data_IF_412102747832
#
_entry.id   IF_412102747832
#
_cell.length_a   1.000
_cell.length_b   1.000
_cell.length_c   1.000
_cell.angle_alpha   90.00
_cell.angle_beta   90.00
_cell.angle_gamma   90.00
#
_symmetry.space_group_name_H-M   'P 1'
#
loop_
_entity.id
_entity.type
_entity.pdbx_description
1 polymer ?
#
# COMPACT_ATOMS: atom_id res chain seq x y z
N UNK A 1 12.51 48.29 -33.37
CA UNK A 1 13.08 48.37 -32.12
C UNK A 1 13.08 46.66 -31.65
N UNK A 2 14.09 46.62 -30.98
CA UNK A 2 14.42 44.86 -29.97
C UNK A 2 14.19 43.70 -30.63
N UNK A 3 15.22 42.90 -31.15
CA UNK A 3 15.71 41.39 -31.59
C UNK A 3 15.37 41.05 -30.08
N UNK A 4 15.07 40.11 -29.88
CA UNK A 4 15.20 39.34 -28.48
C UNK A 4 16.05 37.92 -28.77
N UNK A 5 17.35 38.07 -27.79
CA UNK A 5 18.33 37.07 -28.16
C UNK A 5 18.24 36.36 -27.05
N UNK A 6 17.18 35.12 -27.08
CA UNK A 6 16.99 34.16 -25.84
C UNK A 6 18.75 33.76 -25.91
N UNK A 7 19.59 34.09 -25.00
CA UNK A 7 20.80 33.19 -24.95
C UNK A 7 20.40 31.90 -24.28
N UNK A 8 21.11 30.72 -25.05
CA UNK A 8 20.63 29.56 -23.75
C UNK A 8 21.68 29.10 -22.76
N UNK A 9 20.95 29.25 -21.52
CA UNK A 9 21.51 28.71 -20.85
C UNK A 9 22.57 27.70 -20.70
N UNK A 10 23.77 27.23 -20.24
CA UNK A 10 24.13 26.09 -20.04
C UNK A 10 23.26 24.95 -19.02
N UNK A 11 22.86 23.71 -19.45
CA UNK A 11 22.58 23.55 -18.53
C UNK A 11 23.68 22.59 -17.39
N UNK A 12 23.48 22.95 -16.07
CA UNK A 12 24.64 22.55 -15.31
C UNK A 12 24.56 20.83 -15.25
N UNK A 13 25.37 19.96 -15.53
CA UNK A 13 25.29 18.74 -15.51
C UNK A 13 25.99 18.20 -14.00
N UNK A 14 25.07 18.02 -13.27
CA UNK A 14 25.35 17.11 -11.97
C UNK A 14 25.61 15.92 -12.80
N UNK A 15 27.17 16.00 -12.21
CA UNK A 15 27.38 14.46 -12.66
C UNK A 15 27.31 13.60 -11.45
N UNK A 16 26.24 12.69 -12.09
CA UNK A 16 25.20 11.54 -11.15
C UNK A 16 26.52 10.93 -10.59
N UNK A 17 26.83 11.27 -9.14
CA UNK A 17 27.60 10.83 -8.82
C UNK A 17 27.19 9.31 -8.09
N UNK A 18 27.36 8.08 -8.43
CA UNK A 18 26.24 6.88 -7.58
C UNK A 18 26.52 6.99 -6.45
N UNK A 19 25.65 6.96 -5.52
CA UNK A 19 25.79 6.77 -4.19
C UNK A 19 26.62 5.82 -3.47
N UNK A 20 27.27 6.32 -2.50
CA UNK A 20 28.72 5.46 -1.81
C UNK A 20 27.69 3.80 -1.80
N UNK A 21 27.79 2.32 -2.31
CA UNK A 21 27.76 1.04 -2.56
C UNK A 21 27.45 0.53 -1.15
N UNK A 22 28.41 1.54 -0.18
CA UNK A 22 28.66 0.31 1.11
C UNK A 22 28.45 1.29 2.33
N UNK A 23 27.23 1.12 2.94
CA UNK A 23 27.40 2.19 4.32
C UNK A 23 27.89 1.07 5.20
N UNK A 24 29.42 1.92 4.98
CA UNK A 24 30.49 1.42 6.22
C UNK A 24 30.05 1.99 7.06
N UNK A 25 29.29 1.22 8.43
CA UNK A 25 29.30 1.51 10.22
C UNK A 25 30.75 1.79 10.25
N UNK A 26 31.38 3.01 10.64
CA UNK A 26 32.35 3.40 11.31
C UNK A 26 32.27 4.57 12.30
N UNK A 27 32.90 3.51 13.80
CA UNK A 27 32.55 3.98 14.78
C UNK A 27 33.49 5.42 14.83
N UNK A 28 32.57 6.76 15.53
CA UNK A 28 33.07 8.44 15.26
C UNK A 28 34.33 8.78 16.18
N UNK A 29 34.10 7.48 17.31
CA UNK A 29 35.17 7.61 18.25
C UNK A 29 36.19 5.99 18.74
N UNK A 30 37.31 6.27 17.97
CA UNK A 30 38.28 5.11 18.27
C UNK A 30 38.43 4.42 19.35
N UNK A 31 38.20 5.43 20.14
CA UNK A 31 38.90 4.72 21.59
C UNK A 31 37.54 3.92 22.32
N UNK A 32 36.44 3.77 22.14
CA UNK A 32 35.27 3.06 22.11
C UNK A 32 35.81 1.50 21.84
N UNK A 33 36.26 0.47 23.12
CA UNK A 33 35.86 -0.79 22.57
C UNK A 33 34.73 -1.42 22.03
N UNK A 34 34.92 -2.07 20.82
CA UNK A 34 33.65 -2.84 20.83
C UNK A 34 32.95 -3.59 21.36
N UNK A 35 32.12 -3.21 22.31
CA UNK A 35 31.69 -4.53 23.39
C UNK A 35 31.87 -5.83 22.71
N UNK A 36 32.23 -6.86 23.48
CA UNK A 36 32.45 -8.30 23.01
C UNK A 36 31.00 -8.63 23.03
N UNK A 37 30.59 -9.10 21.68
CA UNK A 37 29.60 -9.63 21.45
C UNK A 37 29.21 -11.13 21.68
N UNK A 38 29.14 -10.75 23.30
CA UNK A 38 28.77 -12.64 24.12
C UNK A 38 27.61 -13.05 22.60
N UNK A 39 27.80 -14.33 22.38
CA UNK A 39 26.45 -15.40 21.78
C UNK A 39 25.38 -14.48 22.44
N UNK A 40 24.23 -14.28 22.02
CA UNK A 40 22.98 -13.38 22.22
C UNK A 40 21.93 -14.99 22.42
N UNK A 41 21.33 -15.53 23.34
CA UNK A 41 21.03 -16.29 23.51
C UNK A 41 19.51 -15.81 22.80
N UNK A 42 19.19 -17.11 21.83
CA UNK A 42 18.25 -16.95 20.70
C UNK A 42 17.02 -16.32 22.21
N UNK A 43 16.35 -15.46 21.65
CA UNK A 43 14.93 -15.07 22.46
C UNK A 43 13.79 -16.39 21.65
N UNK A 44 13.44 -16.62 22.67
CA UNK A 44 12.68 -17.97 22.81
C UNK A 44 11.72 -17.33 22.27
N UNK A 45 11.19 -18.38 21.37
CA UNK A 45 9.76 -18.27 20.17
C UNK A 45 8.46 -18.45 21.51
N UNK A 46 7.83 -17.39 21.24
CA UNK A 46 6.03 -16.73 22.50
C UNK A 46 5.96 -18.59 21.72
N UNK A 47 5.65 -19.17 23.16
CA UNK A 47 4.90 -20.47 23.04
C UNK A 47 3.69 -20.17 22.86
N UNK A 48 3.23 -20.95 21.90
CA UNK A 48 1.37 -20.40 22.02
C UNK A 48 1.04 -21.15 23.30
N UNK A 49 -0.03 -19.84 23.91
CA UNK A 49 -0.06 -20.79 25.13
C UNK A 49 -1.33 -22.06 24.87
N UNK A 50 -1.14 -23.28 25.36
CA UNK A 50 -2.79 -23.61 24.30
C UNK A 50 -3.64 -24.08 24.97
N UNK A 51 -3.92 -22.86 26.47
CA UNK A 51 -5.06 -22.80 27.16
C UNK A 51 -5.95 -21.41 26.27
N UNK A 52 -5.01 -20.53 25.51
CA UNK A 52 -5.71 -19.52 24.70
C UNK A 52 -5.78 -20.20 23.62
N UNK A 53 -6.50 -20.63 22.79
CA UNK A 53 -6.79 -20.87 21.79
C UNK A 53 -6.87 -19.65 20.85
N UNK A 54 -6.48 -19.09 19.57
CA UNK A 54 -6.61 -17.84 19.11
C UNK A 54 -8.14 -17.86 18.86
N UNK A 55 -9.08 -17.28 18.93
CA UNK A 55 -10.62 -16.81 18.88
C UNK A 55 -10.19 -16.93 16.99
N UNK A 56 -11.51 -17.61 16.39
CA UNK A 56 -11.17 -17.08 14.33
C UNK A 56 -11.81 -16.33 14.43
N UNK A 57 -11.02 -15.22 14.50
CA UNK A 57 -11.95 -14.10 14.10
C UNK A 57 -13.17 -14.33 12.83
N UNK A 58 -14.39 -14.48 13.45
CA UNK A 58 -15.39 -14.27 11.86
C UNK A 58 -15.26 -13.22 11.57
N UNK A 59 -15.32 -14.01 10.18
CA UNK A 59 -15.65 -12.73 8.84
C UNK A 59 -16.67 -11.83 9.13
N UNK A 60 -16.77 -10.68 9.27
CA UNK A 60 -18.06 -10.19 9.95
C UNK A 60 -18.05 -9.03 8.64
N UNK A 61 -18.77 -8.51 7.87
CA UNK A 61 -19.33 -7.62 7.24
C UNK A 61 -19.33 -6.28 7.84
N UNK A 62 -18.90 -5.10 7.78
CA UNK A 62 -19.00 -3.90 8.27
C UNK A 62 -20.66 -3.57 7.86
N UNK A 63 -21.55 -3.38 9.26
CA UNK A 63 -22.95 -2.77 8.85
C UNK A 63 -22.98 -1.02 8.21
N UNK A 64 -21.52 -0.68 8.65
CA UNK A 64 -21.66 0.94 8.71
C UNK A 64 -20.15 1.00 8.15
N UNK A 65 -19.91 2.03 7.43
CA UNK A 65 -18.85 2.65 6.80
C UNK A 65 -18.32 4.40 6.88
N UNK A 66 -17.46 4.80 7.37
CA UNK A 66 -17.29 6.53 6.79
C UNK A 66 -16.62 6.28 5.83
N UNK A 67 -16.95 7.53 4.76
CA UNK A 67 -16.00 8.07 3.67
C UNK A 67 -14.92 8.51 4.46
N UNK A 68 -13.48 8.03 4.38
CA UNK A 68 -12.48 8.60 4.51
C UNK A 68 -12.01 9.73 3.07
N UNK A 69 -10.91 9.84 2.95
CA UNK A 69 -10.31 11.26 2.26
C UNK A 69 -8.83 10.42 1.51
N UNK A 70 -8.56 10.25 0.59
CA UNK A 70 -7.14 9.53 0.05
C UNK A 70 -6.88 11.51 -1.05
N UNK A 71 -5.78 11.50 -2.02
CA UNK A 71 -5.25 12.56 -2.66
C UNK A 71 -5.17 12.24 -3.83
N UNK A 72 -4.94 12.56 -4.98
CA UNK A 72 -4.20 12.96 -6.24
C UNK A 72 -2.73 12.79 -6.39
N UNK A 73 -2.27 12.22 -7.00
CA UNK A 73 -0.55 12.41 -6.64
C UNK A 73 0.30 13.26 -6.61
N UNK A 74 -0.39 14.62 -8.27
CA UNK A 74 -0.04 15.02 -8.27
C UNK A 74 -0.93 16.47 -7.98
N UNK A 75 -1.87 16.82 -7.53
CA UNK A 75 -2.50 17.93 -7.03
C UNK A 75 -2.80 18.01 -5.36
N UNK A 76 -2.37 17.37 -4.73
CA UNK A 76 -2.74 17.08 -3.61
C UNK A 76 -4.01 17.35 -2.77
N UNK A 77 -5.36 17.40 -3.79
CA UNK A 77 -6.61 17.16 -4.04
C UNK A 77 -6.89 16.09 -2.99
N UNK A 78 -7.87 16.39 -2.26
CA UNK A 78 -8.69 15.43 -0.93
C UNK A 78 -9.71 15.24 -2.29
N UNK A 79 -9.46 13.61 -1.83
CA UNK A 79 -10.81 13.04 -3.02
C UNK A 79 -11.71 12.13 -1.65
N UNK A 80 -12.93 12.21 -2.01
CA UNK A 80 -13.96 11.34 -0.66
C UNK A 80 -13.55 9.11 -1.54
N UNK A 81 -13.38 8.70 -0.41
CA UNK A 81 -12.48 7.11 -0.66
C UNK A 81 -13.02 6.21 0.30
N UNK A 82 -14.25 5.44 -0.40
CA UNK A 82 -14.48 4.17 0.43
C UNK A 82 -13.75 3.33 0.25
N UNK A 83 -13.40 2.28 1.37
CA UNK A 83 -12.17 0.94 1.73
C UNK A 83 -12.94 0.25 2.44
N UNK A 84 -13.64 -0.98 1.75
CA UNK A 84 -14.09 -2.28 2.29
C UNK A 84 -12.88 -3.52 2.36
N UNK A 85 -12.59 -3.85 2.72
CA UNK A 85 -11.74 -5.41 3.02
C UNK A 85 -11.97 -6.33 4.00
N UNK A 86 -11.63 -7.67 4.11
CA UNK A 86 -12.11 -8.39 5.25
C UNK A 86 -11.91 -9.87 4.27
N UNK A 87 -12.04 -10.74 4.90
CA UNK A 87 -12.72 -12.06 4.31
C UNK A 87 -14.04 -12.17 3.78
N UNK A 88 -14.98 -11.29 4.43
CA UNK A 88 -16.05 -11.23 4.07
C UNK A 88 -16.79 -11.03 2.27
N UNK A 89 -15.54 -10.39 2.01
CA UNK A 89 -16.02 -10.08 0.29
C UNK A 89 -15.72 -11.39 -0.45
N UNK A 90 -14.57 -12.21 -0.14
CA UNK A 90 -14.27 -13.66 -0.63
C UNK A 90 -15.84 -14.40 -0.35
N UNK A 91 -16.30 -14.54 0.88
CA UNK A 91 -17.56 -15.17 1.36
C UNK A 91 -18.53 -14.83 -0.01
N UNK A 92 -18.55 -13.48 -0.11
CA UNK A 92 -19.68 -12.74 -1.17
C UNK A 92 -19.38 -12.93 -3.18
N UNK A 93 -18.15 -14.03 -2.66
CA UNK A 93 -17.79 -14.03 -4.35
C UNK A 93 -16.83 -13.04 -4.66
N UNK A 94 -16.31 -12.09 -4.08
CA UNK A 94 -15.31 -11.11 -4.55
C UNK A 94 -13.59 -10.87 -4.38
N UNK A 95 -13.83 -12.01 -5.12
CA UNK A 95 -12.09 -12.83 -4.86
C UNK A 95 -11.12 -11.81 -5.89
N UNK A 96 -9.79 -12.07 -5.97
CA UNK A 96 -8.99 -10.89 -6.51
C UNK A 96 -8.97 -11.88 -8.13
N UNK A 97 -9.18 -10.71 -8.90
CA UNK A 97 -9.15 -10.68 -10.17
C UNK A 97 -10.79 -10.84 -10.98
N UNK A 98 -11.94 -11.10 -9.59
CA UNK A 98 -13.02 -10.61 -9.89
C UNK A 98 -13.87 -9.69 -11.14
N UNK A 99 -14.55 -9.43 -12.03
CA UNK A 99 -14.48 -7.77 -12.47
C UNK A 99 -16.10 -7.82 -12.13
N UNK A 100 -16.35 -6.45 -11.44
CA UNK A 100 -17.60 -5.79 -10.67
C UNK A 100 -18.01 -5.01 -11.82
N UNK A 101 -19.63 -4.76 -11.65
CA UNK A 101 -20.12 -4.23 -12.33
C UNK A 101 -20.60 -3.21 -11.00
N UNK A 102 -20.14 -1.55 -11.36
CA UNK A 102 -21.31 -0.57 -10.20
C UNK A 102 -21.97 0.62 -10.88
N UNK A 103 -23.11 0.31 -10.18
CA UNK A 103 -24.05 1.48 -10.62
C UNK A 103 -24.30 2.44 -9.41
N UNK A 104 -24.81 3.70 -9.77
CA UNK A 104 -25.00 4.55 -8.91
C UNK A 104 -26.77 5.08 -8.80
N UNK A 105 -27.25 5.10 -7.83
CA UNK A 105 -28.73 5.60 -7.74
C UNK A 105 -29.40 5.84 -6.60
N UNK A 106 -29.61 7.47 -6.92
CA UNK A 106 -30.70 7.77 -5.54
C UNK A 106 -29.63 8.15 -4.21
N UNK A 107 -28.70 8.24 -4.13
CA UNK A 107 -27.74 8.33 -3.03
C UNK A 107 -26.75 7.15 -2.71
N UNK A 108 -27.34 5.87 -3.36
CA UNK A 108 -26.81 4.53 -3.20
C UNK A 108 -25.80 3.76 -4.63
N UNK A 109 -24.54 3.68 -4.01
CA UNK A 109 -23.31 2.87 -4.58
C UNK A 109 -23.78 1.47 -4.60
N UNK A 110 -24.02 0.72 -5.61
CA UNK A 110 -24.28 -1.00 -5.59
C UNK A 110 -23.28 -0.95 -6.09
N UNK A 111 -22.43 -2.44 -5.53
CA UNK A 111 -21.42 -3.10 -6.38
C UNK A 111 -21.85 -4.46 -6.66
N UNK A 112 -22.03 -4.86 -7.24
CA UNK A 112 -22.19 -6.73 -7.89
C UNK A 112 -20.90 -7.01 -8.51
N UNK A 113 -20.97 -8.80 -8.78
CA UNK A 113 -19.86 -9.21 -9.30
C UNK A 113 -20.37 -9.48 -10.80
N UNK A 114 -19.25 -9.10 -11.56
CA UNK A 114 -19.97 -9.07 -12.94
C UNK A 114 -20.46 -10.28 -13.37
N UNK A 115 -21.68 -10.76 -13.89
CA UNK A 115 -21.62 -12.24 -14.71
C UNK A 115 -20.93 -12.51 -16.18
N UNK A 116 -20.01 -13.72 -15.74
CA UNK A 116 -19.06 -13.99 -17.21
C UNK A 116 -19.86 -14.60 -17.84
N UNK A 117 -21.04 -14.59 -17.65
CA UNK A 117 -21.71 -15.70 -18.69
C UNK A 117 -23.06 -14.84 -19.52
N UNK A 118 -22.77 -13.67 -20.25
CA UNK A 118 -23.59 -13.31 -20.94
C UNK A 118 -23.26 -13.20 -22.65
N UNK A 119 -21.87 -14.09 -22.87
CA UNK A 119 -21.75 -14.21 -24.32
C UNK A 119 -21.87 -15.88 -24.65
N UNK A 120 -22.93 -16.65 -23.76
CA UNK A 120 -23.49 -17.95 -24.64
C UNK A 120 -24.70 -17.99 -23.97
N UNK A 121 -25.57 -17.05 -24.45
CA UNK A 121 -27.07 -16.74 -24.85
C UNK A 121 -27.85 -16.28 -25.90
N UNK A 122 -26.93 -16.28 -26.84
CA UNK A 122 -27.18 -15.90 -28.31
C UNK A 122 -26.26 -16.83 -29.06
N UNK A 123 -26.60 -17.78 -29.29
CA UNK A 123 -26.41 -18.43 -30.88
C UNK A 123 -27.03 -19.83 -30.86
#
# INVERSE_FOLDING_TARGET
>A
MRRSTSSPKPARKRAMVPPPSEIGWHSLDPTIKPRPYLERTPIPEPRPDPSKPRRPGHPRAPQHCTVGYGYYPDSHQRIPTLRLRGRWLEQLGFTIGSKLNISMRNGELVVTLADENLEQRSI
#
